data_IF_881449160290
#
_entry.id   IF_881449160290
#
_cell.length_a   1.000
_cell.length_b   1.000
_cell.length_c   1.000
_cell.angle_alpha   90.00
_cell.angle_beta   90.00
_cell.angle_gamma   90.00
#
_symmetry.space_group_name_H-M   'P 1'
#
loop_
_entity.id
_entity.type
_entity.pdbx_description
1 polymer ?
#
# COMPACT_ATOMS: atom_id res chain seq x y z
N UNK A 1 -52.04 41.04 28.60
CA UNK A 1 -51.86 40.41 27.54
C UNK A 1 -50.55 40.39 26.42
N UNK A 2 -50.16 41.90 26.73
CA UNK A 2 -49.08 42.79 26.21
C UNK A 2 -47.41 42.48 26.00
N UNK A 3 -47.25 42.13 27.82
CA UNK A 3 -45.92 42.00 28.20
C UNK A 3 -45.91 40.36 27.93
N UNK A 4 -46.56 39.05 27.97
CA UNK A 4 -46.26 38.47 27.61
C UNK A 4 -46.11 37.39 26.22
N UNK A 5 -47.04 38.14 25.20
CA UNK A 5 -46.06 38.20 23.98
C UNK A 5 -44.88 38.74 24.10
N UNK A 6 -44.03 39.37 23.95
CA UNK A 6 -42.99 39.84 24.47
C UNK A 6 -42.11 39.41 24.92
N UNK A 7 -42.22 38.29 25.89
CA UNK A 7 -41.27 37.47 26.61
C UNK A 7 -41.19 36.01 25.88
N UNK A 8 -42.46 35.48 24.71
CA UNK A 8 -42.60 34.71 24.06
C UNK A 8 -41.74 34.70 22.88
N UNK A 9 -41.43 36.09 22.38
CA UNK A 9 -41.04 36.09 21.24
C UNK A 9 -39.15 36.38 21.52
N UNK A 10 -39.04 37.02 22.83
CA UNK A 10 -37.66 36.81 22.87
C UNK A 10 -36.82 35.75 23.28
N UNK A 11 -37.78 34.87 23.65
CA UNK A 11 -37.50 32.97 23.85
C UNK A 11 -37.49 32.35 22.58
N UNK A 12 -38.47 32.79 21.88
CA UNK A 12 -38.20 32.56 20.20
C UNK A 12 -37.21 32.53 19.31
N UNK A 13 -36.60 34.13 19.80
CA UNK A 13 -35.28 34.51 19.15
C UNK A 13 -34.45 34.33 19.56
N UNK A 14 -34.12 33.18 21.00
CA UNK A 14 -32.98 32.94 21.41
C UNK A 14 -33.10 31.79 21.06
N UNK A 15 -34.09 30.70 20.62
CA UNK A 15 -34.05 29.60 20.16
C UNK A 15 -33.53 29.45 18.66
N UNK A 16 -33.96 30.27 18.05
CA UNK A 16 -33.17 30.66 16.48
C UNK A 16 -32.32 30.68 16.74
N UNK A 17 -31.14 31.76 17.21
CA UNK A 17 -29.84 32.13 17.38
C UNK A 17 -29.04 30.52 17.60
N UNK A 18 -29.76 29.78 18.58
CA UNK A 18 -28.87 28.49 18.90
C UNK A 18 -28.46 27.41 18.10
N UNK A 19 -29.65 27.51 16.77
CA UNK A 19 -29.90 26.90 15.55
C UNK A 19 -28.57 27.07 14.73
N UNK A 20 -27.69 27.92 14.53
CA UNK A 20 -27.03 28.36 13.53
C UNK A 20 -25.37 28.27 14.15
N UNK A 21 -24.96 27.06 15.32
CA UNK A 21 -23.74 26.87 16.18
C UNK A 21 -23.28 25.67 14.64
N UNK A 22 -22.69 25.85 14.04
CA UNK A 22 -21.97 25.07 12.85
C UNK A 22 -20.93 24.28 13.49
N UNK A 23 -21.04 24.34 14.82
CA UNK A 23 -19.72 23.32 16.01
C UNK A 23 -18.92 22.36 14.80
N UNK A 24 -19.19 22.39 13.72
CA UNK A 24 -18.10 21.07 12.67
C UNK A 24 -16.84 21.87 12.85
N UNK A 25 -15.93 21.55 13.65
CA UNK A 25 -14.57 21.08 13.59
C UNK A 25 -14.02 20.91 11.87
N UNK A 26 -13.48 21.89 11.67
CA UNK A 26 -13.15 21.80 9.93
C UNK A 26 -11.84 20.68 10.42
N UNK A 27 -11.98 19.17 10.20
CA UNK A 27 -10.67 18.11 10.60
C UNK A 27 -9.92 18.66 9.23
N UNK A 28 -9.80 19.61 8.85
CA UNK A 28 -8.77 19.81 7.75
C UNK A 28 -7.16 19.31 8.19
N UNK A 29 -6.30 18.30 7.18
CA UNK A 29 -5.34 18.04 7.84
C UNK A 29 -4.04 18.88 8.41
N UNK A 30 -4.05 19.32 9.78
CA UNK A 30 -2.44 19.87 10.13
C UNK A 30 -1.58 19.52 9.00
N UNK A 31 -0.85 19.61 8.54
CA UNK A 31 0.53 19.79 8.19
C UNK A 31 1.77 20.53 9.30
N UNK A 32 2.43 19.34 9.51
CA UNK A 32 4.13 20.04 10.60
C UNK A 32 4.27 21.23 10.04
N UNK A 33 5.10 22.00 10.03
CA UNK A 33 6.37 23.38 9.52
C UNK A 33 7.08 22.34 8.88
N UNK A 34 7.33 22.87 7.88
CA UNK A 34 8.00 22.62 5.97
C UNK A 34 9.08 21.88 6.67
N UNK A 35 10.39 21.99 7.41
CA UNK A 35 11.52 22.19 7.91
C UNK A 35 11.20 20.41 8.93
N UNK A 36 10.19 20.76 9.58
CA UNK A 36 9.99 19.34 10.63
C UNK A 36 9.39 17.94 9.10
N UNK A 37 8.82 18.71 8.43
CA UNK A 37 8.30 17.80 7.11
C UNK A 37 9.40 17.10 6.84
N UNK A 38 9.72 17.74 5.98
CA UNK A 38 11.39 17.70 5.31
C UNK A 38 12.24 16.43 5.71
N UNK A 39 12.72 16.88 7.29
CA UNK A 39 13.41 15.86 8.48
C UNK A 39 12.58 15.09 8.10
N UNK A 40 11.35 14.52 8.42
CA UNK A 40 10.46 13.21 8.43
C UNK A 40 10.57 12.38 7.82
N UNK A 41 10.36 13.32 6.45
CA UNK A 41 9.88 12.39 5.39
C UNK A 41 11.20 12.44 3.87
N UNK A 42 12.28 12.81 4.29
CA UNK A 42 13.37 12.37 3.65
C UNK A 42 13.91 11.04 3.35
N UNK A 43 14.08 10.75 2.35
CA UNK A 43 14.15 9.05 2.15
C UNK A 43 15.50 8.67 2.53
N UNK A 44 14.93 7.33 3.57
CA UNK A 44 16.51 6.69 3.71
C UNK A 44 17.45 6.38 2.45
N UNK A 45 18.71 5.74 3.45
CA UNK A 45 20.02 5.17 1.98
C UNK A 45 18.95 3.90 1.36
N UNK A 46 18.68 3.80 -0.02
CA UNK A 46 18.07 2.73 -0.72
C UNK A 46 18.93 1.14 -0.18
N UNK A 47 18.21 0.58 0.20
CA UNK A 47 18.42 -0.75 0.08
C UNK A 47 19.16 -1.45 -1.28
N UNK A 48 20.73 -2.10 -0.95
CA UNK A 48 21.10 -2.68 -2.15
C UNK A 48 20.82 -4.15 -2.51
N UNK A 49 20.92 -4.76 -3.47
CA UNK A 49 21.02 -6.40 -4.10
C UNK A 49 21.68 -6.12 -5.40
N UNK A 50 22.87 -7.26 -4.98
CA UNK A 50 23.91 -7.47 -5.85
C UNK A 50 23.93 -8.82 -6.89
N UNK A 51 24.07 -8.88 -8.25
CA UNK A 51 24.47 -10.35 -8.55
C UNK A 51 24.91 -11.36 -7.85
N UNK A 52 25.37 -12.20 -8.33
CA UNK A 52 26.81 -13.54 -8.09
C UNK A 52 28.23 -12.70 -8.41
N UNK A 53 27.77 -12.21 -9.70
CA UNK A 53 29.21 -11.83 -10.64
C UNK A 53 29.40 -10.64 -10.12
N UNK A 54 29.12 -9.62 -9.41
CA UNK A 54 29.32 -8.07 -9.04
C UNK A 54 29.48 -7.28 -10.54
N UNK A 55 28.28 -7.50 -11.52
CA UNK A 55 28.40 -6.61 -12.57
C UNK A 55 26.84 -5.65 -12.21
N UNK A 56 25.62 -6.42 -11.83
CA UNK A 56 24.50 -5.76 -11.83
C UNK A 56 24.23 -5.04 -9.70
N UNK A 57 24.03 -4.08 -9.36
CA UNK A 57 22.95 -3.95 -8.58
C UNK A 57 21.93 -2.76 -8.97
N UNK A 58 20.59 -4.07 -8.02
CA UNK A 58 19.47 -2.77 -7.83
C UNK A 58 19.63 -2.33 -6.39
N UNK A 59 19.53 -0.89 -6.86
CA UNK A 59 18.85 -0.39 -5.80
C UNK A 59 17.06 0.09 -5.66
N UNK A 60 16.79 0.11 -4.04
CA UNK A 60 15.71 -0.01 -3.92
C UNK A 60 15.27 0.95 -3.44
N UNK A 61 14.70 2.07 -3.57
CA UNK A 61 14.26 3.40 -2.84
C UNK A 61 12.67 2.61 -1.74
N UNK A 62 12.97 3.42 -0.57
CA UNK A 62 11.52 3.48 0.28
C UNK A 62 11.25 4.90 1.19
N UNK A 63 10.03 4.77 0.97
CA UNK A 63 9.66 5.75 2.16
C UNK A 63 9.24 5.56 3.35
N UNK A 64 9.87 6.11 4.36
CA UNK A 64 10.04 6.12 5.96
C UNK A 64 8.45 5.83 6.02
N UNK A 65 7.61 6.52 5.57
CA UNK A 65 6.08 6.56 5.95
C UNK A 65 5.26 6.57 5.06
N UNK A 66 4.52 5.55 5.11
CA UNK A 66 2.77 5.04 4.51
C UNK A 66 2.03 6.33 4.73
N UNK A 67 0.85 6.36 3.67
CA UNK A 67 0.71 7.41 3.71
C UNK A 67 -1.04 7.34 3.82
N UNK A 68 -1.77 8.14 4.34
CA UNK A 68 -3.03 8.46 5.11
C UNK A 68 -3.66 7.35 4.19
N UNK A 69 -3.56 6.89 2.88
CA UNK A 69 -4.75 5.92 2.36
C UNK A 69 -4.65 4.79 2.44
N UNK A 70 -2.80 4.22 2.69
CA UNK A 70 -2.40 3.32 3.19
C UNK A 70 -2.62 3.05 4.80
N UNK A 71 -2.66 3.27 5.53
CA UNK A 71 -3.13 3.65 6.69
C UNK A 71 -4.83 3.16 6.68
N UNK A 72 -5.61 4.12 5.85
CA UNK A 72 -7.18 3.72 5.93
C UNK A 72 -7.68 2.57 5.12
N UNK A 73 -6.55 1.90 4.93
CA UNK A 73 -7.20 0.36 4.17
C UNK A 73 -7.74 -0.68 4.69
N UNK A 74 -8.41 -1.52 4.41
CA UNK A 74 -9.41 -2.55 5.25
C UNK A 74 -8.84 -3.46 5.99
N UNK A 75 -8.55 -4.03 7.08
CA UNK A 75 -7.50 -4.66 7.70
C UNK A 75 -8.85 -6.16 8.44
N UNK A 76 -8.50 -7.10 7.79
CA UNK A 76 -9.08 -7.92 8.63
C UNK A 76 -7.55 -8.82 9.62
N UNK A 77 -7.94 -9.28 10.92
CA UNK A 77 -6.82 -10.12 11.26
C UNK A 77 -8.07 -11.52 11.93
N UNK A 78 -6.87 -12.66 11.36
CA UNK A 78 -7.28 -13.96 10.98
C UNK A 78 -5.88 -14.90 11.54
N UNK A 79 -6.46 -15.84 12.46
CA UNK A 79 -4.84 -16.68 12.95
C UNK A 79 -4.01 -15.65 13.11
N UNK A 80 -3.70 -14.52 13.40
CA UNK A 80 -2.43 -13.62 14.27
C UNK A 80 -2.10 -12.83 12.36
N UNK A 81 -2.50 -13.08 11.31
CA UNK A 81 -2.73 -12.46 10.00
C UNK A 81 -3.33 -11.01 10.00
N UNK A 82 -2.67 -9.93 9.25
CA UNK A 82 -3.30 -8.85 8.87
C UNK A 82 -3.32 -8.76 7.52
N UNK A 83 -4.46 -8.67 7.12
CA UNK A 83 -5.02 -9.33 5.54
C UNK A 83 -5.93 -8.16 4.83
N UNK A 84 -5.52 -7.31 4.27
CA UNK A 84 -6.66 -6.60 3.50
C UNK A 84 -7.41 -7.43 2.56
N UNK A 85 -8.74 -7.26 2.69
CA UNK A 85 -9.77 -8.16 1.90
C UNK A 85 -9.51 -7.72 0.24
N UNK A 86 -9.62 -6.51 0.28
CA UNK A 86 -9.63 -6.08 -1.17
C UNK A 86 -8.36 -6.65 -2.26
N UNK A 87 -7.37 -6.72 -1.96
CA UNK A 87 -6.06 -6.74 -2.73
C UNK A 87 -5.39 -8.23 -2.37
N UNK A 88 -5.89 -9.43 -1.23
CA UNK A 88 -5.14 -10.34 -0.55
C UNK A 88 -4.05 -10.21 -0.26
N UNK A 89 -3.39 -9.12 0.34
CA UNK A 89 -2.17 -8.89 0.54
C UNK A 89 -1.96 -8.63 2.00
N UNK A 90 -0.73 -9.06 3.16
CA UNK A 90 -0.85 -8.28 4.36
C UNK A 90 -1.04 -6.60 4.29
N UNK A 91 -1.68 -6.46 5.26
CA UNK A 91 -2.41 -5.00 5.50
C UNK A 91 -0.73 -3.63 5.69
N UNK A 92 -0.10 -4.19 6.49
CA UNK A 92 1.06 -3.73 6.58
C UNK A 92 2.27 -4.37 6.43
N UNK A 93 3.00 -3.82 5.34
CA UNK A 93 4.04 -4.29 5.12
C UNK A 93 4.95 -2.82 4.70
N UNK A 94 6.61 -3.13 4.44
CA UNK A 94 7.50 -2.36 4.16
C UNK A 94 7.02 -2.09 2.18
N UNK A 95 7.00 -1.03 1.67
CA UNK A 95 7.15 -0.84 -0.12
C UNK A 95 8.33 -0.45 -0.01
N UNK A 96 8.57 -0.74 -1.49
CA UNK A 96 9.46 -0.46 -2.37
C UNK A 96 8.86 0.49 -3.33
N UNK A 97 9.38 2.20 -3.55
CA UNK A 97 8.76 2.72 -4.25
C UNK A 97 9.11 3.50 -5.62
N UNK A 98 10.80 2.82 -5.68
CA UNK A 98 11.05 2.75 -6.76
C UNK A 98 12.35 2.34 -6.66
N UNK A 99 12.82 1.65 -8.02
CA UNK A 99 14.04 0.88 -8.54
C UNK A 99 14.98 1.44 -9.70
N UNK A 100 16.41 1.16 -9.70
CA UNK A 100 17.10 1.66 -10.43
C UNK A 100 18.82 0.53 -10.17
N UNK A 101 19.01 0.30 -11.81
CA UNK A 101 19.88 -0.18 -11.81
C UNK A 101 21.22 0.45 -11.91
N UNK A 102 22.32 -0.52 -11.23
CA UNK A 102 24.07 0.33 -11.30
C UNK A 102 24.39 -0.85 -11.80
N UNK A 103 25.22 -0.48 -13.24
CA UNK A 103 26.37 -1.11 -13.09
C UNK A 103 27.42 -0.99 -12.71
N UNK A 104 28.06 -1.83 -11.56
CA UNK A 104 29.53 -1.85 -10.65
C UNK A 104 30.40 -1.58 -11.74
N UNK A 105 30.68 -1.93 -12.54
CA UNK A 105 32.53 -2.19 -12.92
C UNK A 105 32.00 -0.45 -13.97
N UNK A 106 31.17 0.04 -14.44
CA UNK A 106 31.03 1.36 -15.41
C UNK A 106 30.37 2.60 -14.36
N UNK A 107 30.33 2.23 -13.37
CA UNK A 107 29.45 2.83 -12.30
C UNK A 107 28.22 4.17 -12.86
N UNK A 108 28.11 3.21 -13.97
CA UNK A 108 27.06 3.74 -14.31
C UNK A 108 24.87 3.54 -13.79
N UNK A 109 24.59 4.53 -13.75
CA UNK A 109 23.08 4.16 -13.09
C UNK A 109 22.13 4.15 -14.08
N UNK A 110 21.26 3.37 -14.53
CA UNK A 110 19.88 3.35 -15.32
C UNK A 110 18.52 3.31 -14.84
N UNK A 111 17.93 4.02 -15.02
CA UNK A 111 16.21 4.43 -14.78
C UNK A 111 15.69 2.60 -15.09
N UNK A 112 14.76 2.47 -14.31
CA UNK A 112 14.21 1.62 -15.56
C UNK A 112 12.79 1.90 -15.88
N UNK A 113 12.39 1.47 -16.66
CA UNK A 113 11.67 1.83 -17.89
C UNK A 113 10.13 0.93 -17.39
N UNK A 114 9.16 1.40 -17.39
CA UNK A 114 8.01 0.75 -17.37
C UNK A 114 7.48 0.28 -15.68
N UNK A 115 8.05 1.13 -15.29
CA UNK A 115 8.00 0.84 -12.91
C UNK A 115 6.42 1.38 -13.08
N UNK A 116 5.61 0.43 -12.36
CA UNK A 116 4.31 0.79 -12.00
C UNK A 116 4.19 2.26 -11.35
N UNK A 117 3.50 3.20 -11.52
CA UNK A 117 3.07 4.61 -11.27
C UNK A 117 2.56 4.68 -9.59
N UNK A 118 2.68 5.03 -8.55
CA UNK A 118 2.93 5.10 -7.09
C UNK A 118 3.18 3.02 -6.81
N UNK A 119 4.44 2.71 -7.13
CA UNK A 119 4.66 1.21 -6.95
C UNK A 119 4.60 1.21 -5.51
N UNK A 120 4.33 -0.04 -5.18
CA UNK A 120 4.63 -0.61 -3.60
C UNK A 120 4.74 -1.85 -4.09
N UNK A 121 6.37 -1.88 -4.41
CA UNK A 121 7.23 -3.36 -4.49
C UNK A 121 7.15 -3.84 -3.28
N UNK A 122 7.23 -4.80 -3.64
CA UNK A 122 7.68 -6.24 -2.93
C UNK A 122 8.09 -7.47 -3.15
N UNK A 123 8.66 -9.16 -2.24
CA UNK A 123 8.93 -9.85 -2.93
C UNK A 123 10.11 -9.73 -4.31
N UNK A 124 10.82 -8.99 -4.33
CA UNK A 124 11.90 -9.04 -4.70
C UNK A 124 12.98 -10.27 -5.07
N UNK A 125 13.17 -10.62 -6.26
CA UNK A 125 13.93 -11.87 -6.37
C UNK A 125 14.76 -11.86 -7.52
N UNK A 126 15.91 -11.64 -7.79
CA UNK A 126 16.60 -11.88 -9.11
C UNK A 126 16.73 -14.06 -9.84
N UNK A 127 16.36 -13.97 -10.58
CA UNK A 127 16.23 -15.41 -11.68
C UNK A 127 17.58 -15.88 -10.90
N UNK A 128 17.19 -17.21 -11.44
CA UNK A 128 18.46 -18.36 -11.13
C UNK A 128 19.95 -17.97 -11.94
N UNK A 129 19.63 -17.27 -13.28
CA UNK A 129 20.96 -16.66 -14.09
C UNK A 129 20.98 -15.61 -13.96
N UNK A 130 20.38 -14.59 -12.76
CA UNK A 130 20.30 -12.92 -12.63
C UNK A 130 20.27 -12.43 -13.84
N UNK A 131 19.71 -12.61 -15.16
CA UNK A 131 19.11 -11.94 -16.18
C UNK A 131 18.01 -11.25 -16.16
N UNK A 132 16.91 -11.76 -14.60
CA UNK A 132 15.50 -11.30 -14.80
C UNK A 132 15.81 -11.06 -13.25
N UNK A 133 14.78 -9.89 -12.76
CA UNK A 133 14.86 -9.57 -11.49
C UNK A 133 12.89 -9.61 -11.43
N UNK A 134 12.07 -10.43 -10.64
CA UNK A 134 10.86 -10.08 -10.54
C UNK A 134 10.82 -9.44 -9.40
N UNK A 135 9.44 -9.02 -9.25
CA UNK A 135 8.48 -8.11 -8.29
C UNK A 135 7.37 -8.31 -7.78
N UNK A 136 6.80 -8.26 -6.99
CA UNK A 136 5.43 -7.88 -7.07
C UNK A 136 4.90 -6.57 -7.21
N UNK A 137 4.15 -5.88 -7.15
CA UNK A 137 3.48 -4.95 -6.92
C UNK A 137 1.70 -4.70 -6.61
N UNK A 138 1.65 -3.71 -5.45
CA UNK A 138 0.43 -4.01 -4.41
C UNK A 138 -0.45 -2.62 -5.11
N UNK A 139 -1.78 -3.16 -5.34
CA UNK A 139 -2.81 -1.54 -5.46
C UNK A 139 -3.45 -1.90 -4.65
N UNK A 140 -4.84 -1.10 -4.32
CA UNK A 140 -5.64 -1.00 -2.98
C UNK A 140 -6.82 -2.26 -3.74
N UNK A 141 -6.74 -2.79 -4.96
CA UNK A 141 -7.81 -3.79 -5.15
C UNK A 141 -6.80 -5.34 -5.86
N UNK A 142 -5.59 -4.82 -5.89
CA UNK A 142 -4.61 -6.23 -6.60
C UNK A 142 -3.49 -5.75 -6.01
N UNK A 143 -2.69 -7.52 -6.52
CA UNK A 143 -1.37 -7.55 -6.22
C UNK A 143 -0.80 -8.40 -7.66
N UNK A 144 -0.17 -7.57 -8.18
CA UNK A 144 0.54 -7.97 -9.68
C UNK A 144 1.89 -8.21 -9.52
N UNK A 145 1.95 -9.11 -10.57
CA UNK A 145 3.86 -9.32 -10.91
C UNK A 145 4.69 -9.22 -11.77
N UNK A 146 5.50 -8.16 -11.73
CA UNK A 146 6.60 -7.83 -12.78
C UNK A 146 7.92 -8.35 -12.71
N UNK A 147 8.21 -7.92 -14.24
CA UNK A 147 9.69 -8.76 -14.63
C UNK A 147 10.15 -7.48 -14.74
N UNK A 148 11.81 -7.51 -14.67
CA UNK A 148 12.40 -6.48 -14.58
C UNK A 148 13.60 -7.28 -15.55
N UNK A 149 13.73 -7.15 -17.08
CA UNK A 149 14.57 -7.74 -17.63
C UNK A 149 16.29 -6.59 -17.52
N UNK A 150 16.89 -7.19 -16.94
CA UNK A 150 18.44 -6.81 -16.77
C UNK A 150 19.10 -6.02 -18.15
N UNK A 151 19.08 -6.36 -19.20
CA UNK A 151 20.19 -5.89 -20.81
C UNK A 151 18.98 -5.20 -21.11
N UNK A 152 17.75 -4.70 -21.05
CA UNK A 152 17.06 -3.92 -21.69
C UNK A 152 16.30 -2.70 -20.59
N UNK A 153 16.52 -2.96 -19.53
CA UNK A 153 16.50 -2.25 -18.47
C UNK A 153 14.53 -1.64 -18.29
N UNK A 154 13.85 -2.52 -18.27
CA UNK A 154 12.91 -2.57 -18.59
C UNK A 154 11.70 -3.34 -17.76
N UNK A 155 10.71 -2.53 -17.42
CA UNK A 155 9.83 -3.56 -16.35
C UNK A 155 8.83 -3.56 -16.83
N UNK A 156 8.06 -4.99 -16.73
CA UNK A 156 7.03 -5.44 -17.42
C UNK A 156 6.25 -6.58 -16.65
N UNK A 157 4.59 -6.03 -16.42
CA UNK A 157 3.47 -7.23 -15.95
C UNK A 157 3.87 -8.07 -16.89
N UNK A 158 3.23 -9.57 -15.99
CA UNK A 158 3.65 -10.93 -16.16
C UNK A 158 2.08 -11.41 -16.00
N UNK A 159 1.24 -11.39 -15.36
CA UNK A 159 0.39 -12.04 -14.76
C UNK A 159 -0.97 -11.79 -15.24
N UNK A 160 -1.78 -12.82 -15.37
CA UNK A 160 -3.19 -12.49 -16.00
C UNK A 160 -4.60 -12.28 -15.17
N UNK A 161 -4.37 -12.97 -14.00
CA UNK A 161 -4.59 -12.56 -12.68
C UNK A 161 -4.17 -12.00 -11.43
N UNK A 162 -4.87 -11.48 -10.37
CA UNK A 162 -4.07 -10.94 -9.22
C UNK A 162 -3.62 -11.88 -8.41
N UNK A 163 -2.60 -11.65 -7.75
CA UNK A 163 -1.72 -12.65 -7.13
C UNK A 163 -2.63 -12.33 -5.36
N UNK A 164 -2.18 -13.61 -4.91
CA UNK A 164 -2.80 -14.14 -3.59
C UNK A 164 -1.41 -14.21 -3.05
N UNK A 165 -1.27 -13.04 -2.07
CA UNK A 165 0.33 -13.23 -1.53
C UNK A 165 0.26 -13.32 0.26
N UNK A 166 -1.08 -13.72 0.41
CA UNK A 166 -1.29 -14.56 2.01
C UNK A 166 -0.44 -15.71 1.98
N UNK A 167 0.12 -16.09 3.29
CA UNK A 167 0.39 -17.57 3.45
C UNK A 167 1.27 -18.15 3.06
N UNK A 168 2.43 -18.05 3.00
CA UNK A 168 3.81 -18.34 2.38
C UNK A 168 4.46 -18.07 1.02
N UNK A 169 5.31 -18.46 0.43
CA UNK A 169 5.58 -17.71 -0.71
C UNK A 169 4.78 -17.45 -1.76
N UNK A 170 5.09 -16.09 -1.86
CA UNK A 170 3.98 -15.38 -2.77
C UNK A 170 4.40 -15.96 -4.07
N UNK A 171 5.91 -15.49 -4.91
CA UNK A 171 6.08 -15.87 -6.35
C UNK A 171 7.60 -16.61 -6.28
N UNK A 172 8.17 -17.34 -6.94
CA UNK A 172 8.85 -18.46 -6.54
C UNK A 172 9.32 -18.41 -7.72
N UNK A 173 10.94 -18.37 -8.71
CA UNK A 173 11.50 -18.97 -9.89
C UNK A 173 11.53 -20.49 -10.11
N UNK A 174 11.00 -20.81 -11.16
CA UNK A 174 10.88 -22.06 -11.20
C UNK A 174 12.00 -22.31 -13.07
N UNK A 175 13.05 -22.38 -12.56
CA UNK A 175 14.03 -22.73 -13.37
C UNK A 175 14.39 -21.26 -13.75
N UNK A 176 15.02 -20.68 -14.70
CA UNK A 176 15.45 -19.65 -15.63
C UNK A 176 14.58 -18.63 -15.86
N UNK A 177 13.45 -19.03 -16.38
CA UNK A 177 12.26 -18.38 -17.06
C UNK A 177 11.30 -18.65 -16.63
N UNK A 178 10.94 -19.28 -15.63
CA UNK A 178 9.42 -19.59 -14.99
C UNK A 178 9.32 -19.29 -13.85
N UNK A 179 8.04 -18.87 -13.71
CA UNK A 179 7.43 -18.26 -12.42
C UNK A 179 6.24 -18.92 -11.50
N UNK A 180 6.24 -19.49 -10.44
CA UNK A 180 5.27 -20.12 -9.91
C UNK A 180 4.60 -19.57 -9.06
N UNK A 181 3.53 -18.85 -9.15
CA UNK A 181 2.40 -17.87 -7.86
C UNK A 181 1.15 -18.33 -7.74
N UNK A 182 0.60 -17.86 -6.56
CA UNK A 182 -0.75 -17.92 -6.31
C UNK A 182 -1.22 -16.91 -6.99
N UNK A 183 -2.94 -17.46 -7.18
CA UNK A 183 -3.67 -15.99 -7.53
C UNK A 183 -4.95 -16.27 -6.59
N UNK A 184 -5.82 -15.26 -6.81
CA UNK A 184 -7.08 -14.77 -6.07
C UNK A 184 -7.96 -16.07 -6.97
N UNK A 185 -8.84 -16.25 -6.53
CA UNK A 185 -10.20 -17.31 -7.54
C UNK A 185 -11.35 -16.69 -7.38
N UNK A 186 -11.35 -15.88 -5.90
CA UNK A 186 -13.06 -15.35 -5.91
C UNK A 186 -12.54 -13.68 -5.17
N UNK A 187 -13.74 -13.09 -5.11
CA UNK A 187 -13.77 -11.18 -5.22
C UNK A 187 -13.96 -11.51 -4.25
N UNK A 188 -13.00 -10.41 -2.91
CA UNK A 188 -13.62 -10.29 -1.60
C UNK A 188 -14.75 -9.99 -1.49
N UNK A 189 -15.71 -9.82 -2.59
CA UNK A 189 -17.19 -10.02 -2.13
C UNK A 189 -18.01 -11.30 -2.00
N UNK A 190 -17.06 -12.00 -1.97
CA UNK A 190 -17.62 -13.80 -1.75
C UNK A 190 -17.23 -14.18 -0.62
N UNK A 191 -16.44 -13.14 0.49
CA UNK A 191 -16.62 -13.37 1.57
C UNK A 191 -17.78 -13.87 2.85
N UNK A 192 -17.37 -15.34 3.43
CA UNK A 192 -18.67 -15.76 3.75
C UNK A 192 -19.33 -14.83 5.15
N UNK A 193 -20.35 -15.01 5.38
CA UNK A 193 -21.23 -13.89 6.15
C UNK A 193 -20.69 -14.76 7.07
N UNK A 194 -20.70 -13.66 8.27
CA UNK A 194 -20.33 -13.91 9.76
C UNK A 194 -21.19 -14.69 10.50
N UNK A 195 -21.21 -15.85 11.04
CA UNK A 195 -21.74 -16.42 12.19
C UNK A 195 -22.25 -15.09 13.33
N UNK A 196 -23.79 -15.39 12.99
CA UNK A 196 -24.32 -15.14 14.23
C UNK A 196 -24.01 -15.19 15.47
N UNK A 197 -23.80 -13.84 15.86
CA UNK A 197 -22.83 -13.33 17.44
C UNK A 197 -23.98 -13.59 18.50
N UNK A 198 -24.16 -14.88 19.30
CA UNK A 198 -25.35 -14.31 20.52
C UNK A 198 -25.28 -12.87 20.72
N UNK A 199 -26.53 -12.62 20.45
CA UNK A 199 -26.30 -11.28 21.31
C UNK A 199 -26.00 -10.59 22.84
N UNK A 200 -25.84 -12.09 23.74
CA UNK A 200 -25.59 -11.58 24.96
C UNK A 200 -24.44 -12.97 25.18
N UNK A 201 -23.88 -13.11 26.49
CA UNK A 201 -23.01 -14.33 26.75
C UNK A 201 -24.02 -15.48 26.75
N UNK A 202 -23.65 -16.53 26.25
CA UNK A 202 -24.35 -18.20 26.15
C UNK A 202 -23.57 -18.60 27.44
N UNK A 203 -24.07 -19.08 28.90
CA UNK A 203 -23.85 -19.31 29.90
C UNK A 203 -23.15 -20.87 29.59
#
# INVERSE_FOLDING_TARGET
MRFECRKIAFVVIVLLIGSFSFAQDNFEYKLPPKEMQDLLLAKPTPSVSIDSKGEWMLMSERSSYPTVEELGQPEIRVAGLRINPNNYAYSRQAYIDNFSLKNIKTKKEYKIIGLPVNMKAANVQWSPNEKKIVFTNTTANSVDAYIININTQTATKINKRSLNTNFGGTIVWHGDDALLYKVVIAPASSKPKQPIKPKAPTV
#
